data_IF_559217072500
#
_entry.id   IF_559217072500
#
_cell.length_a   1.000
_cell.length_b   1.000
_cell.length_c   1.000
_cell.angle_alpha   90.00
_cell.angle_beta   90.00
_cell.angle_gamma   90.00
#
_symmetry.space_group_name_H-M   'P 1'
#
loop_
_entity.id
_entity.type
_entity.pdbx_description
1 polymer ?
#
# COMPACT_ATOMS: atom_id res chain seq x y z
N UNK A 1 11.93 1.10 17.60
CA UNK A 1 10.94 0.26 18.66
C UNK A 1 10.71 -1.04 17.87
N UNK A 2 11.31 -2.11 17.67
CA UNK A 2 11.10 -3.63 17.34
C UNK A 2 9.99 -4.10 17.71
N UNK A 3 9.21 -4.18 17.16
CA UNK A 3 8.24 -5.51 17.66
C UNK A 3 8.52 -6.90 17.60
N UNK A 4 9.42 -7.50 18.00
CA UNK A 4 8.97 -8.72 18.27
C UNK A 4 7.55 -9.43 19.18
N UNK A 5 7.13 -9.51 17.91
CA UNK A 5 5.74 -10.12 18.30
C UNK A 5 5.49 -11.52 17.77
N UNK A 6 5.85 -12.45 18.57
CA UNK A 6 5.70 -14.02 17.98
C UNK A 6 4.28 -14.01 17.40
N UNK A 7 4.57 -15.12 16.03
CA UNK A 7 3.09 -14.50 15.46
C UNK A 7 2.51 -15.63 15.12
N UNK A 8 1.82 -16.22 16.11
CA UNK A 8 0.66 -16.96 15.52
C UNK A 8 -0.87 -16.66 16.64
N UNK A 9 -0.07 -15.67 17.27
CA UNK A 9 -1.43 -15.33 18.35
C UNK A 9 -1.81 -13.80 18.46
N UNK A 10 -1.33 -13.01 17.01
CA UNK A 10 -1.29 -11.66 17.34
C UNK A 10 -3.44 -11.18 16.40
N UNK A 11 -3.35 -12.02 15.81
CA UNK A 11 -4.89 -12.03 15.22
C UNK A 11 -6.01 -12.45 16.73
N UNK A 12 -5.52 -13.13 17.18
CA UNK A 12 -6.31 -13.50 18.79
C UNK A 12 -6.43 -12.40 19.73
N UNK A 13 -5.57 -11.32 19.69
CA UNK A 13 -5.63 -10.17 20.18
C UNK A 13 -6.23 -8.67 19.53
N UNK A 14 -6.21 -9.09 18.09
CA UNK A 14 -6.79 -7.74 17.36
C UNK A 14 -8.21 -7.73 17.28
N UNK A 15 -8.56 -9.39 16.85
CA UNK A 15 -10.14 -9.52 16.90
C UNK A 15 -10.31 -10.43 18.35
N UNK A 16 -11.63 -9.78 18.79
CA UNK A 16 -11.74 -10.38 20.13
C UNK A 16 -12.01 -11.63 20.50
N UNK A 17 -11.61 -12.32 19.95
CA UNK A 17 -12.39 -13.24 19.71
C UNK A 17 -11.39 -15.19 20.32
N UNK A 18 -11.49 -15.79 21.34
CA UNK A 18 -10.57 -16.08 22.27
C UNK A 18 -10.58 -17.90 21.29
N UNK A 19 -11.62 -18.15 20.61
CA UNK A 19 -11.83 -19.88 20.36
C UNK A 19 -11.73 -20.46 19.22
N UNK A 20 -11.66 -19.09 18.19
CA UNK A 20 -12.08 -20.20 16.57
C UNK A 20 -10.92 -19.59 15.48
N UNK A 21 -9.69 -19.02 16.23
CA UNK A 21 -8.63 -18.19 15.20
C UNK A 21 -8.43 -19.21 13.78
N UNK A 22 -8.01 -20.72 13.84
CA UNK A 22 -7.72 -21.56 13.34
C UNK A 22 -8.92 -21.99 12.42
N UNK A 23 -10.00 -21.92 12.69
CA UNK A 23 -10.97 -22.10 12.18
C UNK A 23 -11.50 -21.09 11.33
N UNK A 24 -11.45 -19.85 11.59
CA UNK A 24 -11.54 -18.60 11.04
C UNK A 24 -10.37 -18.56 9.40
N UNK A 25 -9.45 -18.49 9.89
CA UNK A 25 -8.34 -18.38 8.95
C UNK A 25 -8.32 -19.55 8.20
N UNK A 26 -8.58 -20.63 8.14
CA UNK A 26 -9.07 -21.97 7.10
C UNK A 26 -10.33 -21.54 6.62
N UNK A 27 -11.21 -20.85 6.57
CA UNK A 27 -12.56 -20.47 5.86
C UNK A 27 -12.34 -19.08 5.39
N UNK A 28 -11.43 -17.86 5.92
CA UNK A 28 -10.82 -17.06 4.49
C UNK A 28 -10.12 -17.70 3.24
N UNK A 29 -8.86 -18.37 3.86
CA UNK A 29 -8.33 -18.90 2.86
C UNK A 29 -8.95 -19.84 1.91
N UNK A 30 -10.19 -20.93 2.31
CA UNK A 30 -10.70 -21.49 1.83
C UNK A 30 -11.93 -20.71 1.11
N UNK A 31 -12.14 -19.56 1.32
CA UNK A 31 -13.32 -18.70 0.56
C UNK A 31 -12.34 -17.74 -0.67
N UNK A 32 -11.39 -17.90 -0.27
CA UNK A 32 -10.48 -17.14 -1.43
C UNK A 32 -9.14 -18.08 -1.77
N UNK A 33 -9.45 -18.52 -2.99
CA UNK A 33 -8.10 -20.21 -2.85
C UNK A 33 -6.98 -19.16 -3.29
N UNK A 34 -7.28 -17.68 -4.48
CA UNK A 34 -6.41 -17.02 -4.87
C UNK A 34 -5.33 -16.88 -3.91
N UNK A 35 -5.45 -16.03 -2.72
CA UNK A 35 -4.64 -15.71 -1.85
C UNK A 35 -3.98 -17.19 -1.29
N UNK A 36 -4.52 -17.76 -0.79
CA UNK A 36 -3.55 -19.03 -1.00
C UNK A 36 -2.30 -19.34 -1.81
N UNK A 37 -3.09 -19.17 -3.33
CA UNK A 37 -1.84 -19.55 -4.52
C UNK A 37 -1.12 -18.36 -4.82
N UNK A 38 -1.53 -17.19 -4.31
CA UNK A 38 -0.50 -16.29 -4.55
C UNK A 38 0.60 -16.06 -3.52
N UNK A 39 0.69 -16.50 -2.40
CA UNK A 39 1.14 -16.82 -1.29
C UNK A 39 2.38 -17.73 -1.63
N UNK A 40 2.02 -19.12 -2.32
CA UNK A 40 2.88 -20.33 -3.13
C UNK A 40 3.69 -20.01 -3.71
N UNK A 41 3.09 -19.20 -4.78
CA UNK A 41 3.98 -18.87 -6.34
C UNK A 41 4.84 -17.77 -5.31
N UNK A 42 4.74 -16.89 -4.93
CA UNK A 42 5.82 -15.89 -4.30
C UNK A 42 6.47 -16.40 -3.10
N UNK A 43 6.25 -17.26 -2.60
CA UNK A 43 7.37 -17.88 -1.66
C UNK A 43 8.38 -19.21 -2.72
N UNK A 44 7.83 -19.59 -3.43
CA UNK A 44 8.23 -20.28 -4.49
C UNK A 44 9.41 -19.37 -5.35
N UNK A 45 8.52 -18.31 -6.35
CA UNK A 45 10.00 -17.17 -7.07
C UNK A 45 11.21 -17.15 -6.08
N UNK A 46 10.32 -16.40 -4.54
CA UNK A 46 11.80 -16.09 -3.62
C UNK A 46 12.90 -17.40 -3.60
N UNK A 47 12.47 -18.30 -3.21
CA UNK A 47 13.18 -19.75 -3.42
C UNK A 47 14.22 -19.87 -3.99
N UNK A 48 13.69 -19.73 -5.86
CA UNK A 48 14.65 -19.91 -7.19
C UNK A 48 15.73 -18.98 -7.48
N UNK A 49 14.66 -17.31 -7.28
CA UNK A 49 15.64 -16.29 -7.54
C UNK A 49 16.42 -15.67 -6.34
N UNK A 50 16.16 -16.10 -5.12
CA UNK A 50 17.13 -15.59 -3.87
C UNK A 50 16.49 -13.57 -3.48
N UNK A 51 15.42 -13.39 -4.51
CA UNK A 51 15.11 -11.96 -4.17
C UNK A 51 13.39 -12.00 -4.64
N UNK A 52 12.88 -11.18 -4.43
CA UNK A 52 11.75 -10.60 -5.21
C UNK A 52 11.68 -9.38 -5.34
N UNK A 53 10.95 -8.66 -6.66
CA UNK A 53 10.83 -7.69 -7.04
C UNK A 53 9.82 -6.58 -6.52
N UNK A 54 9.49 -5.65 -5.72
CA UNK A 54 8.41 -4.91 -6.32
C UNK A 54 7.84 -4.47 -7.76
N UNK A 55 6.49 -4.01 -7.75
CA UNK A 55 6.02 -3.25 -8.91
C UNK A 55 6.94 -2.44 -9.47
N UNK A 56 7.20 -1.53 -9.07
CA UNK A 56 8.64 -0.23 -9.78
C UNK A 56 9.76 -1.17 -9.80
N UNK A 57 10.15 -2.32 -9.67
CA UNK A 57 11.41 -2.85 -9.71
C UNK A 57 12.22 -3.10 -8.33
N UNK A 58 12.21 -2.80 -7.37
CA UNK A 58 12.63 -2.51 -6.25
C UNK A 58 12.77 -3.92 -5.28
N UNK A 59 13.98 -3.96 -5.43
CA UNK A 59 14.54 -5.61 -5.01
C UNK A 59 14.97 -5.88 -3.50
N UNK A 60 14.29 -7.22 -2.85
CA UNK A 60 15.12 -7.00 -1.92
C UNK A 60 15.35 -9.00 -1.68
N UNK A 61 16.06 -9.36 -1.35
CA UNK A 61 16.67 -10.62 -1.42
C UNK A 61 16.52 -11.11 0.72
N UNK A 62 16.39 -12.62 0.13
CA UNK A 62 15.34 -13.12 1.57
C UNK A 62 16.39 -14.46 1.52
N UNK A 63 17.86 -14.47 2.22
CA UNK A 63 18.87 -15.77 2.85
C UNK A 63 18.07 -16.80 3.40
N UNK A 64 17.14 -16.45 3.95
CA UNK A 64 16.71 -17.37 5.15
C UNK A 64 15.69 -18.25 4.21
N UNK A 65 14.75 -17.99 3.35
CA UNK A 65 13.78 -18.40 2.47
C UNK A 65 13.94 -20.10 2.72
N UNK A 66 15.21 -20.45 2.25
CA UNK A 66 15.38 -22.27 2.50
C UNK A 66 15.98 -22.39 3.82
N UNK A 67 16.19 -21.85 4.58
CA UNK A 67 16.62 -22.18 6.23
C UNK A 67 16.47 -23.39 6.65
N UNK A 68 17.31 -24.14 7.11
CA UNK A 68 16.63 -25.52 8.13
C UNK A 68 16.20 -25.25 9.21
N UNK A 69 16.25 -24.10 9.72
CA UNK A 69 15.54 -23.44 10.91
C UNK A 69 14.37 -23.23 10.44
N UNK A 70 13.03 -23.43 10.93
CA UNK A 70 11.98 -23.78 10.97
C UNK A 70 11.10 -22.18 11.27
N UNK A 71 11.67 -21.83 12.59
CA UNK A 71 11.63 -20.44 12.81
C UNK A 71 11.90 -19.46 11.98
N UNK A 72 12.82 -19.53 11.57
CA UNK A 72 13.95 -18.58 10.60
C UNK A 72 12.94 -18.29 9.09
N UNK A 73 12.94 -19.73 8.63
CA UNK A 73 12.31 -19.99 7.39
C UNK A 73 11.19 -19.56 7.89
N UNK A 74 10.12 -19.65 8.27
CA UNK A 74 8.79 -19.13 8.39
C UNK A 74 8.79 -17.33 8.39
N UNK A 75 9.59 -16.90 9.37
CA UNK A 75 9.84 -15.60 9.61
C UNK A 75 9.97 -15.40 7.73
N UNK A 76 10.99 -15.61 7.21
CA UNK A 76 11.38 -14.91 5.96
C UNK A 76 10.51 -15.19 4.64
N UNK A 77 9.53 -16.32 5.04
CA UNK A 77 8.23 -16.62 3.84
C UNK A 77 7.71 -15.34 4.34
N UNK A 78 6.89 -14.88 5.47
CA UNK A 78 5.91 -14.04 5.49
C UNK A 78 6.65 -12.65 5.55
N UNK A 79 8.19 -12.05 5.77
CA UNK A 79 8.88 -11.09 5.08
C UNK A 79 8.23 -11.32 3.75
N UNK A 80 8.63 -12.23 2.92
CA UNK A 80 8.50 -12.09 1.69
C UNK A 80 7.45 -11.52 1.09
N UNK A 81 6.44 -12.09 1.70
CA UNK A 81 5.03 -11.88 1.01
C UNK A 81 4.32 -10.59 1.83
N UNK A 82 4.69 -10.18 2.49
CA UNK A 82 4.61 -8.89 3.24
C UNK A 82 5.44 -7.76 2.44
N UNK A 83 6.64 -8.06 1.90
CA UNK A 83 7.48 -6.83 0.76
C UNK A 83 6.64 -7.08 -0.27
N UNK A 84 6.31 -8.05 -1.10
CA UNK A 84 5.52 -7.82 -2.12
C UNK A 84 4.13 -7.02 -2.09
N UNK A 85 3.24 -7.19 -1.28
CA UNK A 85 2.00 -6.49 -1.33
C UNK A 85 2.39 -5.06 -0.65
N UNK A 86 3.05 -4.99 0.67
CA UNK A 86 3.04 -3.32 0.93
C UNK A 86 4.50 -2.81 0.28
N UNK A 87 5.34 -3.24 -0.48
CA UNK A 87 6.05 -2.53 -1.49
C UNK A 87 5.75 -2.39 -2.24
N UNK A 88 4.52 -3.04 -3.21
CA UNK A 88 3.84 -2.35 -3.94
C UNK A 88 2.72 -1.50 -3.90
N UNK A 89 2.13 -1.65 -2.62
CA UNK A 89 1.63 -0.18 -2.28
C UNK A 89 2.27 0.99 -2.04
N UNK A 90 3.56 0.79 -1.29
CA UNK A 90 4.50 1.85 -1.34
C UNK A 90 4.71 2.22 -2.42
N UNK A 91 4.76 1.55 -3.68
CA UNK A 91 4.99 2.20 -5.02
C UNK A 91 3.56 2.96 -5.47
N UNK A 92 3.05 2.48 -5.64
CA UNK A 92 1.92 2.69 -5.99
C UNK A 92 1.10 4.53 -5.47
N UNK A 93 1.73 4.93 -3.78
CA UNK A 93 1.12 5.55 -3.31
C UNK A 93 2.57 6.44 -3.55
N UNK A 94 3.60 6.40 -3.94
CA UNK A 94 4.87 7.28 -4.16
C UNK A 94 4.90 7.76 -5.80
N UNK A 95 3.99 7.24 -6.49
CA UNK A 95 3.46 7.44 -8.05
C UNK A 95 2.97 8.06 -7.60
N UNK A 96 1.78 7.76 -7.15
CA UNK A 96 0.68 9.21 -6.69
C UNK A 96 0.79 10.35 -6.37
N UNK A 97 1.36 10.41 -5.31
CA UNK A 97 2.55 11.43 -5.10
C UNK A 97 3.43 12.13 -6.28
N UNK A 98 4.32 12.11 -6.87
CA UNK A 98 4.68 12.12 -8.16
C UNK A 98 3.97 12.63 -9.12
N UNK A 99 2.41 12.13 -9.26
CA UNK A 99 2.37 12.28 -10.44
C UNK A 99 0.88 14.08 -10.14
N UNK A 100 0.91 13.68 -8.84
CA UNK A 100 -0.10 14.93 -8.63
C UNK A 100 0.54 16.14 -8.19
N UNK A 101 2.31 16.08 -7.99
CA UNK A 101 3.01 17.12 -7.75
C UNK A 101 2.91 17.46 -9.20
N UNK A 102 3.61 16.79 -10.11
CA UNK A 102 3.49 17.33 -11.33
C UNK A 102 2.47 17.86 -12.24
N UNK A 103 1.27 17.67 -11.52
CA UNK A 103 0.10 17.60 -12.32
C UNK A 103 -0.37 19.32 -11.41
N UNK A 104 -0.01 19.78 -10.44
CA UNK A 104 -0.51 20.94 -9.81
C UNK A 104 0.19 21.86 -9.78
N UNK A 105 2.12 21.44 -10.38
CA UNK A 105 3.00 22.82 -10.48
C UNK A 105 3.33 22.92 -11.56
N UNK A 106 3.68 21.60 -12.29
CA UNK A 106 3.83 22.37 -13.70
C UNK A 106 3.19 21.85 -14.63
N UNK A 107 1.72 21.50 -14.81
CA UNK A 107 0.51 21.52 -15.62
C UNK A 107 -0.15 22.77 -15.03
N UNK A 108 -0.46 23.15 -14.00
CA UNK A 108 -1.38 23.89 -13.36
C UNK A 108 -0.68 25.06 -12.70
N UNK A 109 0.06 25.44 -12.86
CA UNK A 109 1.33 26.49 -12.40
C UNK A 109 1.37 26.77 -10.56
N UNK A 110 0.55 26.11 -10.00
CA UNK A 110 0.45 26.29 -8.53
C UNK A 110 1.69 26.37 -7.74
N UNK A 111 1.88 27.17 -6.95
CA UNK A 111 3.18 27.42 -6.19
C UNK A 111 2.91 26.70 -4.61
N UNK A 112 4.03 26.60 -3.92
CA UNK A 112 3.87 26.23 -2.48
C UNK A 112 3.05 27.10 -1.50
N UNK A 113 2.53 28.50 -2.05
CA UNK A 113 1.52 29.14 -1.11
C UNK A 113 0.12 28.96 -1.51
N UNK A 114 0.05 28.30 -2.70
CA UNK A 114 -1.40 27.96 -3.18
C UNK A 114 -1.73 26.12 -2.37
N UNK A 115 -0.82 25.11 -2.46
CA UNK A 115 -1.15 24.14 -2.36
C UNK A 115 -0.02 23.76 -1.78
N UNK A 116 0.49 22.68 -0.62
CA UNK A 116 1.26 21.92 -0.42
C UNK A 116 1.63 20.68 0.45
N UNK A 117 1.66 19.42 0.31
CA UNK A 117 2.14 18.12 0.64
C UNK A 117 2.74 18.02 2.38
N UNK A 118 1.76 18.46 3.31
CA UNK A 118 2.24 18.50 4.59
C UNK A 118 2.91 16.98 5.30
N UNK A 119 2.16 15.92 4.95
CA UNK A 119 2.35 14.45 5.33
C UNK A 119 1.37 13.51 4.21
N UNK A 120 2.30 12.35 4.86
CA UNK A 120 2.31 11.48 4.18
C UNK A 120 1.89 10.21 5.08
N UNK A 121 0.46 9.53 5.16
CA UNK A 121 0.36 8.26 6.32
C UNK A 121 -0.07 7.07 5.55
N UNK A 122 0.61 6.42 5.90
CA UNK A 122 0.39 5.12 4.52
C UNK A 122 -0.09 5.11 3.29
N UNK A 123 -1.07 5.20 3.11
CA UNK A 123 -2.06 5.43 1.44
C UNK A 123 -3.05 6.95 1.91
N UNK A 124 -2.56 7.42 2.58
CA UNK A 124 -3.26 8.64 2.90
C UNK A 124 -2.00 10.43 2.53
N UNK A 125 -2.46 10.93 2.07
CA UNK A 125 -1.87 12.22 1.82
C UNK A 125 -2.60 13.27 1.63
N UNK A 126 -1.99 14.57 2.67
CA UNK A 126 -2.59 15.43 3.48
C UNK A 126 -2.06 16.64 2.65
N UNK A 127 -2.85 17.34 2.43
CA UNK A 127 -2.43 18.70 1.89
C UNK A 127 -2.83 20.16 2.47
N UNK A 128 -2.36 21.03 2.59
CA UNK A 128 -2.78 22.38 2.72
C UNK A 128 -2.93 23.00 1.65
N UNK A 129 -3.87 23.55 1.52
CA UNK A 129 -4.74 24.13 0.06
C UNK A 129 -4.86 25.56 0.41
N UNK A 130 -4.85 26.81 -0.20
CA UNK A 130 -5.55 27.96 -0.34
C UNK A 130 -7.00 28.02 -0.52
N UNK A 131 -7.98 28.06 0.47
CA UNK A 131 -9.25 27.95 0.60
C UNK A 131 -10.12 28.38 -0.89
N UNK A 132 -9.36 29.21 -1.79
CA UNK A 132 -9.96 29.75 -2.89
C UNK A 132 -9.88 29.09 -4.30
N UNK A 133 -9.44 28.07 -3.96
CA UNK A 133 -8.82 26.99 -4.96
C UNK A 133 -9.26 25.31 -5.05
N UNK A 134 -9.60 25.28 -3.66
CA UNK A 134 -9.47 24.26 -3.23
C UNK A 134 -10.72 23.46 -4.06
N UNK A 135 -11.49 23.71 -4.48
CA UNK A 135 -12.19 22.89 -5.70
C UNK A 135 -11.99 22.88 -6.71
N UNK A 136 -11.04 23.51 -7.39
CA UNK A 136 -10.49 22.81 -8.42
C UNK A 136 -9.03 22.57 -8.14
N UNK A 137 -8.18 22.08 -6.93
CA UNK A 137 -7.16 21.01 -6.84
C UNK A 137 -8.13 19.89 -6.27
N UNK A 138 -9.21 19.27 -5.96
CA UNK A 138 -9.79 18.31 -5.55
C UNK A 138 -9.73 17.38 -6.35
N UNK A 139 -10.32 18.16 -7.67
CA UNK A 139 -10.38 17.27 -8.93
C UNK A 139 -9.15 16.93 -9.63
N UNK A 140 -8.17 17.68 -9.96
CA UNK A 140 -6.71 17.51 -9.98
C UNK A 140 -6.38 16.26 -8.99
N UNK A 141 -6.06 16.28 -8.12
CA UNK A 141 -6.02 14.88 -7.02
C UNK A 141 -6.56 13.46 -6.85
N UNK A 142 -7.73 13.77 -7.16
CA UNK A 142 -8.52 12.54 -7.51
C UNK A 142 -8.13 11.74 -8.69
N UNK A 143 -8.11 12.92 -9.65
CA UNK A 143 -7.90 12.42 -11.26
C UNK A 143 -6.71 11.68 -11.17
N UNK A 144 -5.57 12.26 -10.91
CA UNK A 144 -3.56 12.16 -10.44
C UNK A 144 -3.86 10.64 -9.46
N UNK A 145 -4.84 10.32 -8.45
CA UNK A 145 -4.20 9.52 -7.63
C UNK A 145 -4.96 8.23 -8.12
N UNK A 146 -6.32 8.12 -8.65
CA UNK A 146 -7.01 7.12 -9.79
C UNK A 146 -6.48 6.91 -10.63
N UNK A 147 -6.02 7.67 -11.80
CA UNK A 147 -5.67 6.85 -12.86
C UNK A 147 -3.69 7.33 -13.13
N UNK A 148 -3.17 7.47 -12.18
CA UNK A 148 -1.98 7.42 -12.22
C UNK A 148 -1.03 7.62 -13.20
N UNK A 149 -1.41 8.63 -13.85
CA UNK A 149 -1.03 8.80 -15.27
C UNK A 149 0.98 9.06 -15.56
N UNK A 150 1.36 8.14 -16.72
CA UNK A 150 2.83 7.66 -16.65
C UNK A 150 3.28 6.33 -15.61
N UNK A 151 2.91 6.58 -14.81
CA UNK A 151 2.98 5.52 -13.29
C UNK A 151 3.37 3.80 -13.97
N UNK A 152 2.81 3.45 -14.88
CA UNK A 152 2.10 2.14 -15.50
C UNK A 152 3.38 2.00 -16.97
N UNK A 153 3.57 1.27 -17.52
CA UNK A 153 4.11 0.89 -18.84
C UNK A 153 2.70 -0.18 -19.20
N UNK A 154 2.87 -0.13 -20.59
CA UNK A 154 1.58 -0.91 -21.01
C UNK A 154 1.10 -2.54 -20.54
N UNK A 155 2.59 -2.77 -20.04
CA UNK A 155 2.35 -4.19 -19.66
C UNK A 155 1.81 -3.94 -17.65
N UNK A 156 1.67 -3.24 -17.37
CA UNK A 156 1.80 -2.89 -15.87
C UNK A 156 0.52 -2.50 -15.71
N UNK A 157 -0.55 -2.89 -16.11
CA UNK A 157 -1.87 -2.43 -15.84
C UNK A 157 -2.57 -2.74 -15.16
N UNK A 158 -3.09 -2.02 -13.77
CA UNK A 158 -3.78 -2.65 -12.37
C UNK A 158 -5.16 -2.92 -13.04
N UNK A 159 -5.75 -4.20 -12.69
CA UNK A 159 -7.04 -5.01 -12.79
C UNK A 159 -8.11 -4.26 -12.15
N UNK A 160 -7.82 -3.56 -11.32
CA UNK A 160 -8.87 -3.16 -10.59
C UNK A 160 -8.57 -1.43 -10.45
N UNK A 161 -9.30 -0.82 -10.64
CA UNK A 161 -9.71 0.56 -10.28
C UNK A 161 -9.47 1.15 -8.81
N UNK A 162 -8.42 2.09 -8.58
CA UNK A 162 -8.23 2.80 -7.34
C UNK A 162 -9.31 4.13 -6.40
N UNK A 163 -10.44 3.42 -6.32
CA UNK A 163 -11.30 4.49 -5.89
C UNK A 163 -10.25 5.50 -4.47
N UNK A 164 -10.34 6.80 -4.71
CA UNK A 164 -10.05 7.82 -3.98
C UNK A 164 -11.17 8.22 -3.01
N UNK A 165 -11.46 8.36 -1.80
CA UNK A 165 -11.50 9.51 -1.11
C UNK A 165 -10.83 10.37 -0.28
N UNK A 166 -12.16 11.49 -0.53
CA UNK A 166 -11.69 12.98 -0.34
C UNK A 166 -12.25 13.43 0.97
N UNK A 167 -11.29 14.04 1.77
CA UNK A 167 -12.40 14.61 2.93
C UNK A 167 -11.47 16.36 2.75
N UNK A 168 -11.96 17.29 3.59
CA UNK A 168 -11.56 18.75 3.57
C UNK A 168 -12.12 19.39 5.03
N UNK A 169 -11.36 19.99 5.56
CA UNK A 169 -11.45 20.92 6.87
C UNK A 169 -10.74 21.45 7.30
N UNK A 170 -10.89 22.25 8.22
CA UNK A 170 -10.00 23.72 8.44
C UNK A 170 -8.68 22.94 9.37
N UNK A 171 -9.33 22.01 9.82
CA UNK A 171 -8.48 21.16 10.60
C UNK A 171 -8.43 19.89 10.21
N UNK A 172 -7.43 18.59 10.45
CA UNK A 172 -7.18 17.81 10.18
C UNK A 172 -8.34 17.02 10.87
N UNK A 173 -8.72 17.44 12.35
CA UNK A 173 -9.84 16.31 13.24
C UNK A 173 -11.47 16.52 12.89
N UNK A 174 -11.28 17.53 12.23
CA UNK A 174 -12.96 18.03 11.92
C UNK A 174 -13.23 17.73 10.26
N UNK A 175 -12.36 17.33 9.49
CA UNK A 175 -12.57 16.92 7.94
C UNK A 175 -13.62 16.60 7.83
N UNK A 176 -14.58 16.80 6.77
CA UNK A 176 -15.87 16.72 6.08
C UNK A 176 -15.57 15.53 4.80
N UNK A 177 -16.20 14.92 4.58
CA UNK A 177 -16.07 13.76 3.64
C UNK A 177 -16.57 14.67 2.16
N UNK A 178 -16.25 14.59 0.79
CA UNK A 178 -16.13 15.19 -0.23
C UNK A 178 -17.05 13.75 -0.87
N UNK A 179 -18.03 14.12 -1.39
CA UNK A 179 -18.46 13.05 -2.66
C UNK A 179 -17.63 13.63 -3.83
#
# INVERSE_FOLDING_TARGET
ITKNVQNVNTWKYSVDCMEYNYSYKCTILATFPGVKKFTHHVIQSCQEQGYLSSLSGRRRYFGNIQSQDFGLKGYARRQAVNFLIQGTAADICKAAMISTQRALYENNGLQDNDIRLLLQIHDELVWEVRGDIVNRVIGIIKHCMETLPGAWSTELSLSLPLPVKLSCGTNWGEMQPLD
#
